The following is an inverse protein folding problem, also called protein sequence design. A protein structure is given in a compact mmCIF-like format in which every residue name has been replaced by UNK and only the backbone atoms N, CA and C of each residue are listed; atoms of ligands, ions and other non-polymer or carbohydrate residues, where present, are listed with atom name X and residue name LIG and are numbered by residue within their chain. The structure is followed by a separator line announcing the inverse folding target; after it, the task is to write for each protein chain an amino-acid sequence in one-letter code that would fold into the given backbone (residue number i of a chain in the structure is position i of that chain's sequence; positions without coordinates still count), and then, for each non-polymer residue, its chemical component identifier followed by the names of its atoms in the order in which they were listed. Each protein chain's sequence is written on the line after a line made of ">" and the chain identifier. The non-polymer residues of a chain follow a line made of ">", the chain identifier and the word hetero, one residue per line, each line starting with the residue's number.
data_IF_033744739545
#
_entry.id   IF_033744739545
#
_cell.length_a   1.000
_cell.length_b   1.000
_cell.length_c   1.000
_cell.angle_alpha   90.00
_cell.angle_beta   90.00
_cell.angle_gamma   90.00
#
_symmetry.space_group_name_H-M   'P 1'
#
loop_
_entity.id
_entity.type
_entity.pdbx_description
1 polymer ?
#
# COMPACT_ATOMS: atom_id res chain seq x y z
N UNK A 1 11.93 -7.14 -26.56
CA UNK A 1 12.04 -6.00 -25.56
C UNK A 1 11.81 -6.91 -24.39
N UNK A 2 12.57 -7.78 -23.93
CA UNK A 2 12.72 -8.68 -22.57
C UNK A 2 12.85 -8.34 -21.20
N UNK A 3 11.74 -7.95 -20.26
CA UNK A 3 11.99 -7.72 -19.32
C UNK A 3 11.98 -8.99 -18.42
N UNK A 4 13.08 -9.69 -18.24
CA UNK A 4 13.29 -10.49 -17.44
C UNK A 4 12.90 -10.84 -16.51
N UNK A 5 12.09 -11.42 -15.87
CA UNK A 5 11.45 -12.06 -14.03
C UNK A 5 12.81 -12.18 -13.52
N UNK A 6 13.06 -11.85 -12.03
CA UNK A 6 13.88 -12.52 -11.42
C UNK A 6 13.71 -13.43 -11.31
N UNK A 7 14.17 -14.95 -11.52
CA UNK A 7 13.75 -16.49 -11.26
C UNK A 7 14.09 -16.27 -9.61
N UNK A 8 14.35 -15.60 -8.89
CA UNK A 8 15.07 -15.88 -7.29
C UNK A 8 14.16 -15.82 -6.15
N UNK A 9 13.13 -15.65 -6.31
CA UNK A 9 12.25 -15.12 -5.13
C UNK A 9 11.72 -16.10 -4.22
N UNK A 10 11.40 -17.66 -4.54
CA UNK A 10 10.98 -18.93 -3.93
C UNK A 10 11.76 -19.49 -2.63
N UNK A 11 13.00 -18.88 -2.73
CA UNK A 11 13.90 -19.76 -1.15
C UNK A 11 13.14 -18.76 -0.17
N UNK A 12 12.66 -17.53 -0.17
CA UNK A 12 12.47 -16.92 1.42
C UNK A 12 11.37 -17.10 1.80
N UNK A 13 10.51 -18.45 0.71
CA UNK A 13 9.31 -18.49 1.35
C UNK A 13 9.10 -19.97 1.76
N UNK A 14 10.28 -20.99 1.54
CA UNK A 14 10.03 -22.37 2.21
C UNK A 14 11.30 -22.32 3.16
N UNK A 15 11.77 -21.41 3.99
CA UNK A 15 12.56 -21.25 4.75
C UNK A 15 11.86 -21.04 6.30
N UNK A 16 10.56 -20.80 6.36
CA UNK A 16 9.07 -20.86 7.16
C UNK A 16 9.23 -19.48 7.77
N UNK A 17 9.97 -18.36 7.43
CA UNK A 17 9.97 -17.08 7.93
C UNK A 17 8.95 -16.47 7.04
N UNK A 18 8.04 -16.63 6.31
CA UNK A 18 7.07 -15.95 5.56
C UNK A 18 5.38 -16.93 5.89
N UNK A 19 4.58 -16.60 6.47
CA UNK A 19 3.38 -16.78 6.71
C UNK A 19 2.52 -16.62 4.99
N UNK A 20 1.36 -17.20 5.72
CA UNK A 20 0.52 -17.63 4.57
C UNK A 20 -0.45 -16.43 4.75
N UNK A 21 -0.89 -15.96 3.16
CA UNK A 21 -1.65 -14.73 3.28
C UNK A 21 -3.61 -14.92 4.03
N UNK A 22 -3.93 -14.46 4.69
CA UNK A 22 -5.25 -14.19 4.88
C UNK A 22 -6.22 -13.30 4.24
N UNK A 23 -7.03 -13.39 4.31
CA UNK A 23 -8.88 -13.21 3.34
C UNK A 23 -8.58 -11.80 3.16
N UNK A 24 -8.24 -10.70 3.99
CA UNK A 24 -7.68 -9.48 3.79
C UNK A 24 -6.82 -9.44 2.64
N UNK A 25 -5.86 -10.14 2.36
CA UNK A 25 -5.15 -9.67 1.50
C UNK A 25 -5.19 -10.52 0.12
N UNK A 26 -6.44 -11.14 0.20
CA UNK A 26 -6.50 -11.51 -1.23
C UNK A 26 -6.88 -10.26 -2.20
N UNK A 27 -6.57 -10.87 -3.74
CA UNK A 27 -6.66 -9.33 -4.35
C UNK A 27 -5.29 -8.80 -4.41
N UNK A 28 -4.53 -8.78 -3.32
CA UNK A 28 -3.42 -7.61 -3.39
C UNK A 28 -1.97 -8.42 -4.66
N UNK A 29 -1.58 -7.17 -5.65
CA UNK A 29 -0.59 -7.51 -6.70
C UNK A 29 0.60 -8.06 -6.27
N UNK A 30 0.90 -8.04 -4.87
CA UNK A 30 2.08 -8.46 -4.41
C UNK A 30 1.71 -9.99 -4.10
N UNK A 31 1.03 -11.13 -3.84
CA UNK A 31 0.77 -12.06 -3.63
C UNK A 31 1.82 -12.65 -4.74
N UNK A 32 2.34 -13.91 -3.74
CA UNK A 32 2.98 -14.82 -5.03
C UNK A 32 2.77 -16.30 -4.45
N UNK A 33 2.48 -16.87 -5.28
CA UNK A 33 1.82 -18.30 -5.16
C UNK A 33 3.39 -19.25 -4.90
N UNK A 34 3.23 -20.16 -3.97
CA UNK A 34 4.61 -21.16 -4.05
C UNK A 34 4.32 -22.07 -2.98
N UNK A 35 4.38 -23.40 -4.14
CA UNK A 35 4.24 -25.09 -3.85
C UNK A 35 2.64 -25.72 -3.45
N UNK A 36 1.51 -24.50 -3.90
CA UNK A 36 0.32 -24.71 -3.41
C UNK A 36 -0.17 -23.70 -1.74
N UNK A 37 1.09 -22.96 -1.81
CA UNK A 37 0.32 -21.81 -0.58
C UNK A 37 0.91 -19.93 -1.16
N UNK A 38 -0.24 -19.31 -0.76
CA UNK A 38 0.15 -17.88 -0.94
C UNK A 38 0.76 -17.30 -0.35
N UNK A 39 1.80 -16.22 -0.60
CA UNK A 39 2.57 -15.56 0.76
C UNK A 39 2.77 -14.18 -0.16
N UNK A 40 2.76 -13.39 1.30
CA UNK A 40 2.75 -11.70 0.98
C UNK A 40 4.62 -11.66 0.37
N UNK A 41 4.56 -11.01 -0.60
CA UNK A 41 6.19 -10.61 -0.67
C UNK A 41 7.21 -9.31 -0.41
N UNK A 42 5.92 -8.94 0.42
CA UNK A 42 6.35 -7.99 1.43
C UNK A 42 6.64 -7.89 2.72
N UNK A 43 5.60 -8.48 3.29
CA UNK A 43 5.66 -8.76 4.42
C UNK A 43 5.86 -10.29 5.29
N UNK A 44 6.69 -10.85 6.09
CA UNK A 44 6.74 -11.85 6.35
C UNK A 44 5.59 -12.64 7.29
N UNK A 45 5.06 -11.34 8.31
CA UNK A 45 3.51 -11.64 8.55
C UNK A 45 2.19 -10.89 8.58
N UNK A 46 1.52 -11.00 7.84
CA UNK A 46 0.40 -10.43 7.06
C UNK A 46 -0.73 -10.39 8.30
N UNK A 47 -0.62 -11.22 8.92
CA UNK A 47 -1.53 -10.93 9.82
C UNK A 47 -1.65 -9.99 11.13
N UNK A 48 -0.18 -9.87 11.78
CA UNK A 48 0.52 -8.37 12.31
C UNK A 48 -0.05 -7.55 11.52
N UNK A 49 0.09 -6.90 10.13
CA UNK A 49 -0.02 -5.54 9.51
C UNK A 49 -1.26 -5.28 9.71
N UNK A 50 -2.05 -6.76 9.43
CA UNK A 50 -3.70 -6.11 9.47
C UNK A 50 -4.01 -6.12 10.86
N UNK A 51 -3.41 -7.06 11.96
CA UNK A 51 -3.80 -6.15 13.52
C UNK A 51 -3.73 -4.55 13.86
N UNK A 52 -2.69 -4.24 13.13
CA UNK A 52 -2.19 -2.78 13.53
C UNK A 52 -2.59 -1.75 12.86
N UNK A 53 -3.56 -2.24 11.79
CA UNK A 53 -4.43 -0.83 10.23
C UNK A 53 -4.27 -1.90 9.46
N UNK A 54 -4.83 -0.98 8.19
CA UNK A 54 -5.05 -1.15 6.44
C UNK A 54 -3.22 -1.56 6.19
N UNK A 55 -3.10 -2.16 5.08
CA UNK A 55 -1.85 -2.97 4.80
C UNK A 55 -1.42 -1.67 3.90
N UNK A 56 -0.39 -0.83 3.71
CA UNK A 56 -0.02 0.51 3.21
C UNK A 56 0.18 0.13 1.73
N UNK A 57 0.27 -1.37 1.20
CA UNK A 57 0.38 -2.07 -0.07
C UNK A 57 -1.03 -2.64 -0.76
N UNK A 58 -2.00 -2.98 0.46
CA UNK A 58 -3.12 -2.96 -0.21
C UNK A 58 -3.59 -2.28 -1.50
N UNK A 59 -3.50 -2.97 -2.77
CA UNK A 59 -4.43 -2.25 -3.66
C UNK A 59 -5.52 -2.42 -4.33
N UNK A 60 -6.21 -3.36 -3.36
CA UNK A 60 -7.36 -3.83 -3.05
C UNK A 60 -8.50 -2.66 -2.05
N UNK A 61 -7.67 -2.50 -0.79
CA UNK A 61 -8.25 -1.74 -0.09
C UNK A 61 -7.68 -0.11 0.08
N UNK A 62 -9.07 0.36 -1.32
CA UNK A 62 -8.61 1.91 -1.24
C UNK A 62 -9.01 2.75 0.19
N UNK A 63 -7.96 3.33 1.14
CA UNK A 63 -8.78 4.30 2.23
C UNK A 63 -10.08 4.92 1.39
N UNK A 64 -11.24 5.41 2.13
CA UNK A 64 -11.76 6.32 1.45
C UNK A 64 -11.24 7.45 2.15
N UNK A 65 -10.88 7.99 0.94
CA UNK A 65 -10.41 9.35 1.45
C UNK A 65 -11.37 9.93 1.27
N UNK A 66 -12.55 10.02 2.49
CA UNK A 66 -13.81 11.09 2.33
C UNK A 66 -12.88 12.27 2.42
N UNK A 67 -12.71 12.88 1.14
CA UNK A 67 -12.09 14.14 0.88
C UNK A 67 -13.70 15.15 1.08
N UNK A 68 -13.55 15.24 2.49
CA UNK A 68 -14.50 16.09 3.23
C UNK A 68 -13.69 17.62 2.72
N UNK A 69 -14.64 18.19 1.96
CA UNK A 69 -14.81 18.97 0.99
C UNK A 69 -14.34 19.98 1.47
N UNK A 70 -13.19 20.52 2.41
CA UNK A 70 -13.24 21.22 3.48
C UNK A 70 -13.21 22.95 2.97
N UNK A 71 -14.48 23.19 3.26
CA UNK A 71 -14.74 24.56 2.46
C UNK A 71 -13.93 25.91 3.21
N UNK A 72 -12.85 25.71 2.29
CA UNK A 72 -11.87 26.86 2.60
C UNK A 72 -12.71 28.49 2.72
N UNK A 73 -12.71 28.86 3.78
CA UNK A 73 -13.63 30.13 3.83
C UNK A 73 -12.42 30.88 2.49
N UNK A 74 -13.50 31.74 1.95
CA UNK A 74 -12.63 32.43 0.93
C UNK A 74 -11.84 33.57 1.40
N UNK A 75 -12.24 34.11 2.81
CA UNK A 75 -10.85 35.21 3.53
C UNK A 75 -9.71 34.47 3.45
N UNK A 76 -9.66 33.15 3.86
CA UNK A 76 -8.24 32.11 4.28
C UNK A 76 -7.34 32.13 2.54
N UNK A 77 -8.72 31.71 1.55
CA UNK A 77 -7.28 31.91 0.24
C UNK A 77 -7.05 33.24 -0.08
N UNK A 78 -7.90 34.35 0.00
CA UNK A 78 -7.62 35.20 -0.41
C UNK A 78 -6.40 36.36 0.45
N UNK A 79 -6.17 35.89 1.58
CA UNK A 79 -4.71 36.24 2.20
C UNK A 79 -3.59 35.31 2.07
N UNK A 80 -3.49 33.90 1.51
CA UNK A 80 -2.71 33.12 1.08
C UNK A 80 -2.10 33.58 -0.49
N UNK A 81 -3.15 34.08 -1.07
CA UNK A 81 -2.24 34.88 -2.77
C UNK A 81 -2.08 35.85 -1.89
N UNK A 82 -1.91 37.17 -1.55
CA UNK A 82 -1.99 38.09 -0.99
C UNK A 82 -0.42 37.53 -0.49
N UNK A 83 0.23 36.58 -0.14
CA UNK A 83 1.47 36.73 0.61
C UNK A 83 2.13 35.86 -0.18
N UNK A 84 1.81 35.01 -1.51
CA UNK A 84 2.69 34.66 -2.36
C UNK A 84 2.85 35.77 -3.52
N UNK A 85 2.26 36.85 -3.72
CA UNK A 85 2.51 38.02 -4.26
C UNK A 85 3.60 38.94 -3.92
N UNK A 86 4.33 38.65 -2.59
CA UNK A 86 5.01 40.09 -2.32
C UNK A 86 6.41 38.83 -2.02
N UNK A 87 6.50 38.17 -2.99
CA UNK A 87 7.83 37.21 -2.94
C UNK A 87 8.30 37.38 -4.19
N UNK A 88 8.01 38.83 -5.42
CA UNK A 88 8.86 38.86 -6.60
C UNK A 88 9.23 40.13 -6.33
#
# INVERSE_FOLDING_TARGET
>A
MAKAAPKDMTSKYTTGQFQQIIDKCEGCERMVEVEAAKYCSTYAMPEAKWRLGLCNFATHVKPEISVSTLKINPLKASKRAATKGKKK
#
